data_IF_304625092661
#
_entry.id   IF_304625092661
#
_cell.length_a   1.000
_cell.length_b   1.000
_cell.length_c   1.000
_cell.angle_alpha   90.00
_cell.angle_beta   90.00
_cell.angle_gamma   90.00
#
_symmetry.space_group_name_H-M   'P 1'
#
loop_
_entity.id
_entity.type
_entity.pdbx_description
1 polymer ?
#
# COMPACT_ATOMS: atom_id res chain seq x y z
N UNK A 1 -3.42 20.23 14.97
CA UNK A 1 -2.30 20.69 14.17
C UNK A 1 -2.67 20.31 12.53
N UNK A 2 -3.87 20.41 12.15
CA UNK A 2 -3.94 20.03 10.32
C UNK A 2 -4.03 21.30 10.21
N UNK A 3 -3.63 22.42 10.69
CA UNK A 3 -3.57 23.71 9.96
C UNK A 3 -2.31 24.33 9.26
N UNK A 4 -1.23 23.28 9.55
CA UNK A 4 0.20 23.96 8.98
C UNK A 4 0.44 22.85 7.61
N UNK A 5 -0.60 21.52 7.60
CA UNK A 5 -0.56 20.77 5.87
C UNK A 5 -1.30 21.60 5.29
N UNK A 6 -2.49 22.45 5.19
CA UNK A 6 -3.31 23.35 4.70
C UNK A 6 -2.09 24.53 3.53
N UNK A 7 -1.68 25.17 4.74
CA UNK A 7 -0.83 26.15 4.04
C UNK A 7 0.38 25.63 2.98
N UNK A 8 1.25 24.89 3.67
CA UNK A 8 2.18 24.05 2.50
C UNK A 8 1.69 23.87 1.15
N UNK A 9 0.54 23.22 1.24
CA UNK A 9 -0.79 22.87 0.17
C UNK A 9 -0.44 24.11 -0.67
N UNK A 10 -1.21 25.15 0.05
CA UNK A 10 -1.39 26.63 -1.23
C UNK A 10 -0.24 27.27 -1.50
N UNK A 11 1.32 27.28 -0.67
CA UNK A 11 2.21 28.06 -1.09
C UNK A 11 3.08 27.28 -2.33
N UNK A 12 2.57 25.71 -2.31
CA UNK A 12 3.13 25.06 -3.59
C UNK A 12 1.76 25.37 -5.30
N UNK A 13 0.87 26.08 -4.67
CA UNK A 13 -0.26 26.46 -5.51
C UNK A 13 -0.06 27.73 -6.65
N UNK A 14 0.78 28.73 -5.84
CA UNK A 14 1.03 29.91 -6.36
C UNK A 14 2.31 30.01 -6.80
N UNK A 15 3.44 29.27 -6.71
CA UNK A 15 4.83 28.69 -7.62
C UNK A 15 4.13 28.28 -9.20
N UNK A 16 3.38 28.22 -9.70
CA UNK A 16 2.53 27.77 -10.52
C UNK A 16 2.18 28.63 -11.64
N UNK A 17 1.86 30.45 -11.29
CA UNK A 17 1.36 31.17 -12.31
C UNK A 17 2.06 32.23 -11.61
N UNK A 18 2.84 32.13 -12.54
CA UNK A 18 3.48 33.57 -13.44
C UNK A 18 2.72 33.28 -15.01
N UNK A 19 1.68 34.70 -15.06
CA UNK A 19 1.13 34.84 -15.95
C UNK A 19 2.54 34.78 -17.22
N UNK A 20 2.41 34.29 -18.29
CA UNK A 20 3.53 34.47 -19.59
C UNK A 20 2.55 35.52 -20.20
N UNK A 21 2.68 36.95 -20.47
CA UNK A 21 2.28 37.76 -21.52
C UNK A 21 1.43 37.53 -22.59
N UNK A 22 0.18 38.61 -22.15
CA UNK A 22 -1.11 38.30 -22.86
C UNK A 22 -0.54 39.51 -24.15
N UNK A 23 -0.44 38.85 -25.26
CA UNK A 23 -1.10 39.38 -26.64
C UNK A 23 -1.97 39.33 -27.07
N UNK A 24 -2.66 40.42 -27.74
CA UNK A 24 -4.30 40.62 -28.08
C UNK A 24 -4.54 39.33 -28.45
N UNK A 25 -5.54 39.17 -28.32
CA UNK A 25 -6.89 37.95 -28.73
C UNK A 25 -6.80 36.39 -28.19
N UNK A 26 -7.47 36.04 -27.48
CA UNK A 26 -7.63 34.83 -26.92
C UNK A 26 -6.90 34.06 -25.93
N UNK A 27 -7.59 33.58 -24.42
CA UNK A 27 -6.92 33.46 -23.12
C UNK A 27 -6.86 32.17 -23.30
N UNK A 28 -6.18 31.34 -24.19
CA UNK A 28 -6.36 29.89 -23.97
C UNK A 28 -5.33 29.14 -23.12
N UNK A 29 -6.50 28.86 -22.04
CA UNK A 29 -5.58 28.19 -20.45
C UNK A 29 -5.10 26.72 -21.45
N UNK A 30 -3.76 26.64 -20.42
CA UNK A 30 -3.23 25.14 -21.23
C UNK A 30 -4.13 23.73 -20.94
N UNK A 31 -5.10 23.60 -21.78
CA UNK A 31 -5.76 22.18 -21.45
C UNK A 31 -4.72 21.13 -21.31
N UNK A 32 -3.49 20.84 -21.18
CA UNK A 32 -3.37 19.89 -20.67
C UNK A 32 -2.46 19.46 -19.89
N UNK A 33 -3.07 20.77 -18.51
CA UNK A 33 -2.65 20.93 -16.87
C UNK A 33 -3.82 20.29 -16.39
N UNK A 34 -5.62 20.93 -16.77
CA UNK A 34 -6.69 20.64 -15.87
C UNK A 34 -7.02 19.07 -16.29
N UNK A 35 -6.45 18.73 -17.56
CA UNK A 35 -6.88 16.77 -17.99
C UNK A 35 -5.68 16.21 -16.90
N UNK A 36 -4.39 16.87 -17.06
CA UNK A 36 -3.92 15.94 -16.12
C UNK A 36 -4.46 15.77 -14.60
N UNK A 37 -5.13 16.96 -13.83
CA UNK A 37 -5.13 16.70 -12.37
C UNK A 37 -6.43 15.87 -12.33
N UNK A 38 -7.27 16.17 -13.50
CA UNK A 38 -8.78 14.95 -13.28
C UNK A 38 -8.19 13.83 -13.51
N UNK A 39 -7.29 13.36 -14.00
CA UNK A 39 -6.92 12.26 -13.97
C UNK A 39 -6.06 11.65 -12.40
N UNK A 40 -5.03 12.70 -12.22
CA UNK A 40 -4.16 12.16 -11.08
C UNK A 40 -5.62 11.98 -10.23
N UNK A 41 -6.69 13.02 -10.11
CA UNK A 41 -7.36 12.91 -9.14
C UNK A 41 -8.38 11.06 -8.99
N UNK A 42 -8.98 10.79 -10.17
CA UNK A 42 -9.18 9.06 -10.43
C UNK A 42 -8.69 8.34 -9.95
N UNK A 43 -7.10 8.30 -10.36
CA UNK A 43 -6.10 7.54 -10.19
C UNK A 43 -6.68 7.61 -8.36
N UNK A 44 -6.35 8.49 -7.83
CA UNK A 44 -6.03 8.65 -6.40
C UNK A 44 -7.23 8.21 -6.08
N UNK A 45 -8.37 8.56 -6.45
CA UNK A 45 -9.39 7.80 -5.80
C UNK A 45 -9.63 6.41 -5.76
N UNK A 46 -9.47 5.71 -7.05
CA UNK A 46 -9.15 3.99 -7.48
C UNK A 46 -8.37 3.75 -6.58
N UNK A 47 -7.00 4.35 -6.36
CA UNK A 47 -5.96 3.67 -5.42
C UNK A 47 -6.43 3.72 -4.13
N UNK A 48 -7.16 5.30 -3.25
CA UNK A 48 -7.97 4.88 -1.74
C UNK A 48 -8.79 4.33 -1.90
N UNK A 49 -10.19 3.87 -2.93
CA UNK A 49 -10.84 2.91 -2.59
C UNK A 49 -10.43 1.48 -2.51
N UNK A 50 -9.57 1.34 -3.39
CA UNK A 50 -8.94 -0.51 -3.17
C UNK A 50 -8.38 -0.48 -1.88
N UNK A 51 -7.30 0.84 -1.33
CA UNK A 51 -7.12 0.75 0.21
C UNK A 51 -8.03 0.69 0.95
N UNK A 52 -8.73 1.42 1.05
CA UNK A 52 -9.66 1.56 2.10
C UNK A 52 -11.01 0.15 2.56
N UNK A 53 -10.86 -0.31 1.12
CA UNK A 53 -12.03 -1.66 0.73
C UNK A 53 -10.84 -2.98 1.89
N UNK A 54 -9.74 -2.74 0.95
CA UNK A 54 -9.06 -4.47 1.23
C UNK A 54 -8.12 -4.23 2.67
N UNK A 55 -8.14 -3.43 3.21
CA UNK A 55 -6.96 -3.74 4.10
C UNK A 55 -7.60 -3.40 5.28
N UNK A 56 -8.68 -3.36 5.94
CA UNK A 56 -9.67 -3.83 6.56
C UNK A 56 -10.02 -5.23 6.94
N UNK A 57 -10.23 -5.76 5.50
CA UNK A 57 -10.23 -7.55 5.61
C UNK A 57 -9.09 -7.93 5.73
N UNK A 58 -7.73 -7.81 5.51
CA UNK A 58 -6.46 -8.69 5.85
C UNK A 58 -6.33 -8.28 6.82
N UNK A 59 -6.55 -7.31 7.92
CA UNK A 59 -6.51 -7.76 9.45
C UNK A 59 -7.04 -8.43 10.19
N UNK A 60 -8.18 -9.21 9.23
CA UNK A 60 -9.58 -9.71 10.13
C UNK A 60 -9.05 -11.38 9.93
N UNK A 61 -8.01 -11.51 9.12
CA UNK A 61 -7.53 -12.91 8.59
C UNK A 61 -6.95 -14.03 10.09
N UNK A 62 -7.70 -15.09 10.64
CA UNK A 62 -7.21 -15.34 11.92
C UNK A 62 -6.62 -16.73 11.12
N UNK A 63 -5.01 -17.28 11.76
CA UNK A 63 -4.65 -18.51 11.62
C UNK A 63 -4.40 -18.77 12.78
N UNK A 64 -4.84 -20.19 12.90
CA UNK A 64 -3.92 -20.76 13.96
C UNK A 64 -2.92 -21.52 14.17
N UNK A 65 -2.09 -20.36 14.03
CA UNK A 65 -0.55 -21.23 14.05
C UNK A 65 0.36 -20.30 14.68
N UNK A 66 1.21 -20.63 15.24
CA UNK A 66 2.42 -19.67 15.88
C UNK A 66 3.42 -18.95 14.98
N UNK A 67 3.71 -17.95 15.43
CA UNK A 67 5.05 -17.64 14.46
C UNK A 67 5.91 -17.67 15.21
N UNK A 68 7.34 -17.97 14.65
CA UNK A 68 8.50 -18.86 15.01
C UNK A 68 9.57 -17.45 15.74
N UNK A 69 9.35 -16.53 15.40
CA UNK A 69 10.14 -15.33 15.71
C UNK A 69 9.70 -14.97 16.89
N UNK A 70 8.43 -14.64 17.10
CA UNK A 70 7.55 -13.42 18.04
C UNK A 70 7.02 -14.18 19.20
N UNK A 71 6.69 -15.30 18.31
CA UNK A 71 5.98 -16.28 19.36
C UNK A 71 4.49 -15.93 19.83
N UNK A 72 3.82 -15.10 18.75
CA UNK A 72 2.69 -14.69 18.54
C UNK A 72 1.49 -15.68 18.34
N UNK A 73 0.34 -15.91 18.99
CA UNK A 73 -0.56 -17.22 18.22
C UNK A 73 -2.04 -16.56 18.96
N UNK A 74 -2.87 -16.46 18.10
CA UNK A 74 -2.92 -16.94 16.45
C UNK A 74 -2.01 -16.03 15.56
N UNK A 75 -1.81 -16.09 14.77
CA UNK A 75 -1.09 -15.22 13.38
C UNK A 75 -2.02 -14.44 13.01
N UNK A 76 -2.68 -13.48 12.93
CA UNK A 76 -3.57 -12.50 12.62
C UNK A 76 -3.01 -11.46 11.00
N UNK A 77 -4.25 -11.33 10.10
CA UNK A 77 -3.47 -10.88 8.44
C UNK A 77 -2.57 -11.95 7.82
N UNK A 78 -1.91 -11.71 6.78
CA UNK A 78 -0.77 -12.60 6.47
C UNK A 78 0.40 -13.48 7.01
N UNK A 79 0.10 -14.88 7.01
CA UNK A 79 0.67 -15.54 7.26
C UNK A 79 1.56 -15.75 6.05
N UNK A 80 3.07 -15.91 6.37
CA UNK A 80 4.36 -15.89 5.97
C UNK A 80 5.03 -17.73 5.87
N UNK A 81 4.84 -18.52 5.35
CA UNK A 81 5.22 -19.96 5.20
C UNK A 81 6.52 -20.25 4.89
N UNK A 82 7.78 -20.54 5.30
CA UNK A 82 8.74 -20.51 4.09
C UNK A 82 8.73 -21.98 3.50
N UNK A 83 9.04 -22.01 2.35
CA UNK A 83 9.15 -23.32 1.18
C UNK A 83 10.24 -24.30 1.60
N UNK A 84 11.01 -24.00 2.43
CA UNK A 84 12.75 -25.27 2.72
C UNK A 84 12.49 -25.19 4.18
N UNK A 85 12.01 -24.44 5.08
CA UNK A 85 11.98 -24.65 6.09
C UNK A 85 10.73 -25.52 6.84
N UNK A 86 10.87 -26.72 7.46
CA UNK A 86 9.09 -27.49 7.99
C UNK A 86 9.17 -26.46 9.13
N UNK A 87 7.96 -26.32 9.30
CA UNK A 87 6.80 -25.95 10.45
C UNK A 87 7.39 -24.68 10.77
N UNK A 88 7.87 -23.89 9.49
CA UNK A 88 8.42 -22.22 10.12
C UNK A 88 7.98 -21.34 9.05
N UNK A 89 6.77 -20.58 10.41
CA UNK A 89 5.71 -19.59 9.84
C UNK A 89 6.18 -18.23 10.69
N UNK A 90 6.00 -16.86 9.64
CA UNK A 90 6.11 -16.01 10.36
C UNK A 90 5.38 -15.30 10.21
N UNK A 91 4.92 -14.24 11.10
CA UNK A 91 3.71 -12.74 11.02
C UNK A 91 4.24 -11.73 10.32
N UNK A 92 3.29 -11.54 9.33
CA UNK A 92 3.70 -10.13 8.48
C UNK A 92 5.12 -9.39 9.03
N UNK A 93 4.91 -8.72 10.12
CA UNK A 93 5.63 -7.83 10.57
C UNK A 93 6.98 -8.35 11.08
N UNK A 94 7.19 -9.77 10.98
CA UNK A 94 8.44 -10.53 11.44
C UNK A 94 8.77 -10.48 9.93
N UNK A 95 8.31 -11.08 8.94
CA UNK A 95 8.91 -11.08 7.72
C UNK A 95 9.22 -9.90 6.75
N UNK A 96 8.33 -8.79 7.17
CA UNK A 96 9.11 -7.39 6.83
C UNK A 96 10.04 -6.94 7.48
N UNK A 97 10.13 -6.77 8.95
CA UNK A 97 11.54 -6.78 9.69
C UNK A 97 12.73 -7.65 9.01
N UNK A 98 12.41 -8.58 8.39
CA UNK A 98 13.26 -9.70 7.87
C UNK A 98 14.48 -10.41 8.70
N UNK A 99 13.50 -10.51 9.96
CA UNK A 99 14.01 -11.77 11.15
C UNK A 99 14.51 -12.89 10.83
N UNK A 100 15.44 -13.57 10.90
CA UNK A 100 16.19 -14.75 10.36
C UNK A 100 16.68 -15.35 11.39
N UNK A 101 16.28 -16.73 11.54
CA UNK A 101 16.90 -17.90 12.79
C UNK A 101 17.97 -18.51 12.52
N UNK A 102 18.63 -19.19 13.02
CA UNK A 102 19.71 -20.40 12.87
C UNK A 102 19.07 -21.24 11.78
N UNK A 103 17.99 -21.29 11.89
CA UNK A 103 17.04 -22.40 10.97
C UNK A 103 16.67 -21.72 9.56
N UNK A 104 16.07 -20.66 9.41
CA UNK A 104 15.65 -19.69 8.58
C UNK A 104 16.71 -18.58 7.95
N UNK A 105 16.81 -18.44 6.91
CA UNK A 105 17.53 -17.26 6.13
C UNK A 105 16.71 -16.44 5.39
N UNK A 106 16.88 -15.32 5.11
CA UNK A 106 16.05 -14.46 4.03
C UNK A 106 16.06 -14.99 2.33
N UNK A 107 17.16 -15.57 2.13
CA UNK A 107 17.34 -16.58 0.86
C UNK A 107 16.45 -17.54 1.26
N UNK A 108 15.75 -18.43 1.96
CA UNK A 108 14.82 -19.46 1.51
C UNK A 108 13.26 -18.23 1.19
N UNK A 109 12.81 -19.27 0.16
CA UNK A 109 11.52 -18.57 -0.90
C UNK A 109 10.52 -18.45 0.30
N UNK A 110 9.54 -17.69 0.64
CA UNK A 110 8.87 -17.70 1.70
C UNK A 110 7.28 -17.86 0.52
N UNK A 111 6.58 -17.99 1.30
CA UNK A 111 4.74 -18.13 0.18
C UNK A 111 3.85 -17.39 1.35
N UNK A 112 3.39 -16.49 1.04
CA UNK A 112 2.74 -15.81 1.62
C UNK A 112 0.77 -16.55 1.84
N UNK A 113 0.27 -16.65 2.96
CA UNK A 113 -1.06 -17.48 3.19
C UNK A 113 -2.53 -16.47 3.65
N UNK A 114 -3.11 -15.75 2.91
CA UNK A 114 -4.61 -14.77 3.05
C UNK A 114 -5.84 -15.27 3.67
N UNK A 115 -6.21 -16.54 3.88
CA UNK A 115 -7.18 -17.19 4.04
C UNK A 115 -6.74 -19.00 4.92
N UNK A 116 -7.76 -19.10 5.51
CA UNK A 116 -7.92 -19.98 6.03
C UNK A 116 -8.68 -21.15 5.16
N UNK A 117 -9.25 -20.47 4.30
CA UNK A 117 -10.28 -21.04 3.42
C UNK A 117 -10.91 -20.50 2.15
N UNK A 118 -10.72 -19.20 1.84
CA UNK A 118 -11.55 -18.52 0.58
C UNK A 118 -10.32 -17.30 0.02
N UNK A 119 -9.54 -17.74 -0.92
CA UNK A 119 -8.73 -17.24 -2.06
C UNK A 119 -9.21 -16.00 -3.06
N UNK A 120 -9.67 -14.78 -1.86
CA UNK A 120 -10.30 -13.33 -2.20
C UNK A 120 -9.05 -12.66 -3.11
N UNK A 121 -7.74 -13.28 -2.63
CA UNK A 121 -6.44 -12.23 -3.79
C UNK A 121 -6.55 -12.31 -4.93
N UNK A 122 -7.55 -13.26 -5.68
CA UNK A 122 -7.14 -13.39 -7.21
C UNK A 122 -7.49 -12.93 -8.12
N UNK A 123 -8.72 -11.94 -6.73
CA UNK A 123 -9.44 -10.60 -8.12
C UNK A 123 -8.93 -9.50 -8.59
N UNK A 124 -7.96 -8.96 -7.40
CA UNK A 124 -7.24 -7.71 -7.78
C UNK A 124 -6.21 -7.52 -8.40
N UNK A 125 -5.60 -8.72 -9.23
CA UNK A 125 -3.85 -8.44 -9.72
C UNK A 125 -4.35 -9.01 -11.29
N UNK A 126 -5.32 -9.14 -11.63
CA UNK A 126 -6.11 -9.57 -13.25
C UNK A 126 -6.58 -8.62 -13.82
#
# INVERSE_FOLDING_TARGET
MPYLFTLLRATLFTIGQLPVVANNRSIIYPHTQTSFYSSLNFVIIMVLLTVVIVVPFLFTVRHNVRCEVCKREPIWGLRYKCTRCPHYNLCQDCFWTGVTTDQHTNAHDVKEYSSSSVSLVLFVFC
#
